data_IF_375985586926
#
_entry.id   IF_375985586926
#
_cell.length_a   1.000
_cell.length_b   1.000
_cell.length_c   1.000
_cell.angle_alpha   90.00
_cell.angle_beta   90.00
_cell.angle_gamma   90.00
#
_symmetry.space_group_name_H-M   'P 1'
#
loop_
_entity.id
_entity.type
_entity.pdbx_description
1 polymer ?
#
# COMPACT_ATOMS: atom_id res chain seq x y z
N UNK A 1 -31.48 -20.92 33.70
CA UNK A 1 -30.62 -19.89 33.61
C UNK A 1 -29.80 -19.59 34.47
N UNK A 2 -28.92 -20.06 36.16
CA UNK A 2 -28.00 -19.86 36.45
C UNK A 2 -26.51 -20.64 35.62
N UNK A 3 -27.08 -21.68 35.29
CA UNK A 3 -25.46 -22.99 34.22
C UNK A 3 -25.37 -21.78 33.23
N UNK A 4 -26.26 -20.87 32.25
CA UNK A 4 -25.98 -20.41 31.29
C UNK A 4 -25.35 -18.56 31.76
N UNK A 5 -25.85 -18.18 32.66
CA UNK A 5 -24.95 -16.57 33.30
C UNK A 5 -23.63 -17.50 33.66
N UNK A 6 -23.18 -18.75 33.95
CA UNK A 6 -21.80 -19.25 34.55
C UNK A 6 -20.66 -19.84 33.44
N UNK A 7 -21.64 -19.63 32.70
CA UNK A 7 -21.27 -20.38 30.95
C UNK A 7 -20.26 -18.65 30.69
N UNK A 8 -21.96 -17.67 30.57
CA UNK A 8 -21.45 -16.40 29.81
C UNK A 8 -20.45 -15.16 30.49
N UNK A 9 -20.48 -15.28 31.51
CA UNK A 9 -19.38 -15.00 32.67
C UNK A 9 -18.01 -15.75 32.30
N UNK A 10 -17.78 -16.83 32.36
CA UNK A 10 -16.36 -17.56 32.00
C UNK A 10 -16.46 -17.12 31.18
N UNK A 11 -16.68 -16.97 29.73
CA UNK A 11 -16.82 -16.90 28.40
C UNK A 11 -15.97 -15.26 28.19
N UNK A 12 -16.63 -14.34 28.62
CA UNK A 12 -16.56 -13.20 28.59
C UNK A 12 -14.99 -12.79 29.22
N UNK A 13 -14.69 -13.31 30.85
CA UNK A 13 -13.48 -12.97 31.37
C UNK A 13 -12.48 -13.90 30.45
N UNK A 14 -12.55 -14.93 29.95
CA UNK A 14 -11.41 -16.15 29.04
C UNK A 14 -11.23 -14.86 28.18
N UNK A 15 -12.02 -13.98 27.07
CA UNK A 15 -12.05 -13.47 26.25
C UNK A 15 -10.98 -12.19 26.82
N UNK A 16 -11.26 -11.53 27.84
CA UNK A 16 -10.88 -10.46 28.53
C UNK A 16 -9.05 -10.41 29.03
N UNK A 17 -9.06 -11.56 29.35
CA UNK A 17 -7.48 -12.41 30.59
C UNK A 17 -7.27 -12.15 28.65
N UNK A 18 -7.61 -12.74 27.70
CA UNK A 18 -6.43 -13.21 26.31
C UNK A 18 -6.67 -11.95 25.24
N UNK A 19 -7.44 -10.98 25.76
CA UNK A 19 -7.03 -9.85 24.86
C UNK A 19 -5.98 -8.68 25.86
N UNK A 20 -6.16 -8.69 27.20
CA UNK A 20 -4.88 -8.34 27.91
C UNK A 20 -3.61 -8.68 27.98
N UNK A 21 -3.60 -9.98 27.75
CA UNK A 21 -2.52 -11.21 27.41
C UNK A 21 -1.81 -10.55 25.94
N UNK A 22 -2.98 -10.75 25.40
CA UNK A 22 -2.35 -10.05 24.19
C UNK A 22 -2.13 -8.59 23.90
N UNK A 23 -2.35 -7.59 24.49
CA UNK A 23 -2.42 -6.46 24.19
C UNK A 23 -0.98 -5.92 25.21
N UNK A 24 -0.96 -6.73 25.97
CA UNK A 24 0.85 -6.87 27.11
C UNK A 24 1.90 -7.13 26.24
N UNK A 25 1.47 -8.24 25.64
CA UNK A 25 2.33 -8.71 24.90
C UNK A 25 3.06 -7.42 23.47
N UNK A 26 1.73 -7.16 22.29
CA UNK A 26 2.43 -6.70 21.65
C UNK A 26 2.62 -5.14 22.01
N UNK A 27 2.20 -4.38 23.32
CA UNK A 27 3.01 -3.13 23.69
C UNK A 27 4.16 -3.50 23.90
N UNK A 28 5.09 -4.31 24.50
CA UNK A 28 6.11 -4.79 24.77
C UNK A 28 7.20 -5.14 23.27
N UNK A 29 6.84 -5.55 22.72
CA UNK A 29 7.08 -5.93 20.87
C UNK A 29 6.69 -3.99 20.02
N UNK A 30 6.46 -3.60 20.76
CA UNK A 30 6.21 -2.30 20.02
C UNK A 30 5.19 -2.40 18.64
N UNK A 31 4.27 -3.56 18.90
CA UNK A 31 3.42 -3.42 17.96
C UNK A 31 2.10 -2.87 18.36
N UNK A 32 0.90 -2.64 16.83
CA UNK A 32 -0.19 -2.08 17.24
C UNK A 32 -0.89 -3.22 18.17
N UNK A 33 -2.27 -2.60 18.90
CA UNK A 33 -2.74 -3.08 19.98
C UNK A 33 -3.44 -4.35 19.42
N UNK A 34 -4.17 -5.07 19.45
CA UNK A 34 -4.71 -6.89 19.16
C UNK A 34 -5.85 -6.09 17.89
N UNK A 35 -6.82 -4.97 18.63
CA UNK A 35 -7.65 -4.90 16.99
C UNK A 35 -7.33 -4.16 16.00
N UNK A 36 -6.32 -3.42 16.67
CA UNK A 36 -5.82 -2.71 15.28
C UNK A 36 -4.77 -3.80 14.76
N UNK A 37 -3.96 -4.56 14.85
CA UNK A 37 -3.50 -5.98 14.30
C UNK A 37 -4.13 -7.06 13.76
N UNK A 38 -5.39 -7.06 14.09
CA UNK A 38 -6.67 -7.92 13.20
C UNK A 38 -7.17 -6.86 11.75
N UNK A 39 -6.82 -5.77 12.18
CA UNK A 39 -7.36 -4.63 10.96
C UNK A 39 -6.39 -4.36 10.04
N UNK A 40 -5.23 -4.90 10.22
CA UNK A 40 -3.97 -4.57 9.68
C UNK A 40 -3.82 -6.17 8.89
N UNK A 41 -3.80 -7.05 9.49
CA UNK A 41 -3.67 -8.08 9.08
C UNK A 41 -4.80 -9.19 7.65
N UNK A 42 -6.03 -8.19 8.01
CA UNK A 42 -7.33 -8.21 7.02
C UNK A 42 -7.12 -7.37 6.31
N UNK A 43 -6.40 -6.37 5.86
CA UNK A 43 -6.73 -4.97 5.35
C UNK A 43 -6.00 -5.48 4.07
N UNK A 44 -6.82 -4.99 2.86
CA UNK A 44 -6.11 -4.72 1.23
C UNK A 44 -4.50 -3.97 1.51
N UNK A 45 -3.63 -4.84 0.87
CA UNK A 45 -2.67 -4.30 1.04
C UNK A 45 -2.38 -2.36 0.76
N UNK A 46 -3.17 -1.79 -0.22
CA UNK A 46 -3.94 -0.26 -0.62
C UNK A 46 -3.82 0.50 0.46
N UNK A 47 -5.02 -0.21 1.74
CA UNK A 47 -4.84 0.45 2.84
C UNK A 47 -4.17 0.63 3.65
N UNK A 48 -3.35 -0.54 4.32
CA UNK A 48 -2.69 -0.79 5.54
C UNK A 48 -1.76 0.64 5.66
N UNK A 49 -1.07 1.46 4.68
CA UNK A 49 -0.17 2.99 5.56
C UNK A 49 -1.37 3.37 5.83
N UNK A 50 -2.56 3.72 6.28
CA UNK A 50 -3.86 4.53 7.13
C UNK A 50 -3.65 3.65 8.02
N UNK A 51 -3.53 2.55 8.40
CA UNK A 51 -3.99 1.88 9.48
C UNK A 51 -2.39 1.51 10.35
N UNK A 52 -1.29 2.45 10.40
CA UNK A 52 -0.02 2.59 11.31
C UNK A 52 -0.20 3.63 11.15
N UNK A 53 0.79 4.07 12.31
CA UNK A 53 0.95 5.99 11.83
C UNK A 53 1.60 6.21 10.61
N UNK A 54 1.83 7.36 10.32
CA UNK A 54 2.04 8.08 9.17
C UNK A 54 1.87 9.37 8.76
N UNK A 55 2.89 9.82 8.17
CA UNK A 55 3.00 11.61 7.84
C UNK A 55 2.85 11.30 6.84
N UNK A 56 2.20 12.96 6.40
CA UNK A 56 1.84 13.35 5.17
C UNK A 56 3.34 13.83 4.67
N UNK A 57 4.20 13.64 3.45
CA UNK A 57 4.84 15.03 2.73
C UNK A 57 3.85 15.84 1.31
N UNK A 58 4.00 16.58 2.15
CA UNK A 58 3.20 17.73 1.22
C UNK A 58 3.91 17.82 0.06
N UNK A 59 3.22 18.32 -1.11
CA UNK A 59 3.57 18.30 -2.57
C UNK A 59 4.79 19.48 -2.58
N UNK A 60 5.35 19.57 -3.16
CA UNK A 60 6.23 21.09 -3.85
C UNK A 60 5.23 21.96 -3.70
N UNK A 61 5.78 23.22 -3.30
CA UNK A 61 4.91 24.95 -3.63
C UNK A 61 4.89 25.04 -5.23
N UNK A 62 6.16 24.57 -5.41
CA UNK A 62 6.18 25.09 -6.73
C UNK A 62 6.67 24.01 -7.83
N UNK A 63 5.36 22.55 -7.50
CA UNK A 63 5.34 21.95 -8.73
C UNK A 63 5.95 22.01 -10.10
N UNK A 64 6.49 20.90 -11.25
CA UNK A 64 7.26 20.72 -12.33
C UNK A 64 5.95 20.69 -13.38
N UNK A 65 5.33 21.53 -14.08
CA UNK A 65 4.30 20.91 -15.15
C UNK A 65 4.94 19.88 -16.27
N UNK A 66 4.33 18.46 -15.90
CA UNK A 66 4.94 17.26 -16.68
C UNK A 66 4.64 17.62 -18.12
N UNK A 67 5.13 17.82 -19.32
CA UNK A 67 4.31 17.93 -20.61
C UNK A 67 3.92 16.40 -21.18
N UNK A 68 3.09 16.55 -21.92
CA UNK A 68 2.00 15.15 -22.24
C UNK A 68 2.10 15.26 -23.85
N UNK A 69 1.85 13.66 -24.19
CA UNK A 69 2.32 13.61 -25.55
C UNK A 69 1.20 12.59 -25.92
N UNK A 70 1.11 11.80 -26.85
CA UNK A 70 0.68 10.36 -27.15
C UNK A 70 1.59 9.54 -27.36
N UNK A 71 2.19 8.24 -26.92
CA UNK A 71 2.30 6.86 -27.43
C UNK A 71 1.87 5.97 -27.58
N UNK A 72 1.93 5.03 -29.01
CA UNK A 72 1.24 3.69 -29.23
C UNK A 72 1.83 3.14 -28.61
N UNK A 73 1.26 2.38 -27.41
CA UNK A 73 2.09 1.20 -26.67
C UNK A 73 2.21 -0.55 -27.54
N UNK A 74 2.85 -1.10 -27.14
CA UNK A 74 2.65 -2.51 -27.87
C UNK A 74 1.48 -2.87 -28.18
N UNK A 75 0.94 -3.49 -28.85
CA UNK A 75 -0.18 -4.43 -29.27
C UNK A 75 -0.26 -5.65 -28.26
N UNK A 76 0.64 -6.27 -27.98
CA UNK A 76 0.88 -7.27 -27.15
C UNK A 76 2.19 -7.84 -26.58
N UNK A 77 2.53 -8.22 -25.61
CA UNK A 77 3.56 -8.42 -24.87
C UNK A 77 3.77 -10.14 -24.38
N UNK A 78 4.47 -10.85 -24.16
CA UNK A 78 5.44 -11.97 -24.12
C UNK A 78 5.59 -11.97 -22.55
N UNK A 79 4.40 -12.59 -22.00
CA UNK A 79 4.44 -12.71 -20.38
C UNK A 79 4.38 -14.37 -19.85
N UNK A 80 5.13 -14.38 -19.19
CA UNK A 80 5.04 -16.09 -19.10
C UNK A 80 4.56 -17.34 -20.14
N UNK A 81 5.69 -17.29 -21.29
CA UNK A 81 6.10 -17.58 -22.23
C UNK A 81 4.50 -17.71 -23.05
N UNK A 82 3.17 -16.90 -22.57
CA UNK A 82 2.61 -16.53 -23.55
C UNK A 82 2.28 -14.96 -24.09
N UNK A 83 1.65 -15.08 -25.45
CA UNK A 83 1.60 -13.44 -26.04
C UNK A 83 0.14 -12.98 -25.34
N UNK A 84 0.20 -12.37 -24.75
CA UNK A 84 -1.00 -11.10 -24.06
C UNK A 84 -1.18 -9.77 -24.96
N UNK A 85 -2.57 -9.07 -24.79
CA UNK A 85 -2.65 -7.95 -25.68
C UNK A 85 -2.09 -6.96 -24.37
N UNK A 86 -1.61 -5.97 -24.58
CA UNK A 86 -1.34 -5.04 -23.34
C UNK A 86 -2.28 -4.55 -22.19
N UNK A 87 -3.46 -4.27 -22.65
CA UNK A 87 -4.22 -4.15 -21.90
C UNK A 87 -4.86 -5.51 -20.22
N UNK A 88 -4.89 -6.51 -21.23
CA UNK A 88 -4.79 -7.91 -20.89
C UNK A 88 -3.43 -8.46 -19.78
N UNK A 89 -2.17 -7.97 -20.41
CA UNK A 89 -0.87 -8.14 -19.77
C UNK A 89 -1.33 -6.94 -18.38
N UNK A 90 -1.60 -5.69 -18.09
CA UNK A 90 -1.26 -4.79 -17.29
C UNK A 90 -2.33 -5.38 -16.25
N UNK A 91 -3.84 -5.77 -16.44
CA UNK A 91 -4.24 -6.69 -15.99
C UNK A 91 -4.14 -8.23 -14.86
N UNK A 92 -3.66 -8.72 -16.08
CA UNK A 92 -2.63 -9.90 -15.67
C UNK A 92 -1.41 -10.13 -14.19
N UNK A 93 -1.09 -8.37 -14.59
CA UNK A 93 0.25 -8.39 -13.54
C UNK A 93 -0.18 -7.81 -12.04
N UNK A 94 -1.84 -8.12 -12.25
CA UNK A 94 -2.32 -6.71 -10.71
C UNK A 94 -1.99 -5.28 -10.83
N UNK A 95 -1.53 -4.73 -12.28
CA UNK A 95 -1.28 -3.38 -11.61
C UNK A 95 -2.30 -2.58 -12.08
N UNK A 96 -1.80 -1.38 -10.40
CA UNK A 96 -2.91 -0.36 -10.06
C UNK A 96 -3.19 0.60 -11.02
N UNK A 97 -1.52 1.37 -11.66
CA UNK A 97 -1.19 2.25 -12.61
C UNK A 97 -0.10 2.17 -12.97
N UNK A 98 0.29 2.23 -14.43
CA UNK A 98 1.03 2.51 -15.18
C UNK A 98 1.40 3.95 -15.77
N UNK A 99 3.12 4.19 -15.68
CA UNK A 99 3.00 5.54 -16.78
C UNK A 99 4.20 5.08 -17.40
N UNK A 100 4.11 5.91 -19.06
CA UNK A 100 5.20 5.97 -19.54
C UNK A 100 6.15 7.21 -19.74
N UNK A 101 7.55 7.37 -19.22
CA UNK A 101 8.13 9.22 -19.27
C UNK A 101 9.09 8.56 -20.28
N UNK A 102 8.95 9.21 -21.19
CA UNK A 102 10.08 9.24 -22.78
C UNK A 102 10.78 10.27 -22.82
N UNK A 103 12.10 10.89 -22.73
CA UNK A 103 12.93 11.93 -22.43
C UNK A 103 11.85 13.51 -21.82
N UNK A 104 11.05 13.03 -20.44
CA UNK A 104 10.65 14.14 -19.68
C UNK A 104 9.38 14.49 -20.20
N UNK A 105 8.53 13.75 -20.85
CA UNK A 105 7.49 13.71 -21.36
C UNK A 105 6.51 12.26 -20.97
N UNK A 106 5.25 12.90 -20.60
CA UNK A 106 4.37 11.34 -20.20
C UNK A 106 3.34 11.53 -21.43
N UNK A 107 3.85 10.01 -21.88
CA UNK A 107 3.56 9.42 -23.53
C UNK A 107 2.48 8.40 -22.88
N UNK A 108 2.34 8.06 -21.91
CA UNK A 108 0.93 6.88 -21.61
C UNK A 108 0.91 6.80 -19.74
N UNK A 109 -0.21 6.87 -20.19
CA UNK A 109 -0.84 6.68 -18.52
C UNK A 109 -1.92 5.50 -18.69
N UNK A 110 -2.08 4.52 -17.64
CA UNK A 110 -3.15 3.41 -17.83
C UNK A 110 -3.79 3.67 -16.60
N UNK A 111 -4.33 3.44 -15.63
CA UNK A 111 -4.92 3.45 -14.49
C UNK A 111 -6.13 2.04 -14.32
N UNK A 112 -6.24 1.12 -13.03
CA UNK A 112 -7.20 0.45 -13.04
C UNK A 112 -8.58 0.87 -12.61
N UNK A 113 -9.18 0.54 -12.72
CA UNK A 113 -10.76 1.03 -12.47
C UNK A 113 -10.82 1.18 -10.90
N UNK A 114 -11.08 2.87 -10.41
CA UNK A 114 -11.21 3.13 -9.50
C UNK A 114 -10.09 3.27 -8.66
N UNK A 115 -8.59 3.24 -9.62
CA UNK A 115 -7.84 4.37 -9.42
C UNK A 115 -7.49 5.41 -9.95
N UNK A 116 -6.93 6.80 -9.34
CA UNK A 116 -6.99 7.79 -10.39
C UNK A 116 -5.53 8.40 -10.88
N UNK A 117 -5.24 9.42 -11.35
CA UNK A 117 -3.69 10.50 -11.07
C UNK A 117 -3.52 10.94 -9.62
N UNK A 118 -4.53 11.41 -8.77
CA UNK A 118 -4.65 11.49 -7.52
C UNK A 118 -4.27 10.47 -6.69
N UNK A 119 -4.74 8.73 -6.83
CA UNK A 119 -4.71 8.23 -6.06
C UNK A 119 -2.56 7.76 -5.40
N UNK A 120 -2.98 7.81 -4.17
CA UNK A 120 -2.11 7.24 -3.45
C UNK A 120 -1.96 5.38 -3.25
N UNK A 121 -0.49 5.05 -3.87
CA UNK A 121 -0.69 3.61 -3.89
C UNK A 121 0.91 3.32 -3.01
N UNK A 122 1.19 2.14 -1.95
CA UNK A 122 1.92 1.81 -1.39
C UNK A 122 3.15 1.20 -2.31
N UNK A 123 4.02 2.12 -2.09
CA UNK A 123 5.53 1.70 -2.90
C UNK A 123 6.72 0.45 -2.54
N UNK A 124 5.99 0.30 -1.17
CA UNK A 124 6.83 -0.43 -0.53
C UNK A 124 8.50 -0.66 -0.89
N UNK A 125 9.13 -1.30 -1.22
CA UNK A 125 10.66 -1.10 -1.36
C UNK A 125 10.98 -0.20 -2.21
N UNK A 126 10.24 0.82 -3.50
CA UNK A 126 10.64 1.94 -3.79
C UNK A 126 10.96 2.79 -3.15
N UNK A 127 10.36 3.15 -1.82
CA UNK A 127 10.96 4.24 -0.86
C UNK A 127 12.18 4.17 -0.16
N UNK A 128 12.79 2.93 -0.59
CA UNK A 128 14.10 3.32 -0.03
C UNK A 128 14.88 3.94 -1.15
N UNK A 129 14.73 3.53 -2.32
CA UNK A 129 15.64 4.91 -3.44
C UNK A 129 15.20 6.34 -2.96
N UNK A 130 13.82 6.56 -2.35
CA UNK A 130 13.86 8.19 -1.95
C UNK A 130 14.64 8.32 -0.79
N UNK A 131 14.94 7.36 -0.12
CA UNK A 131 15.34 7.86 1.47
C UNK A 131 17.44 7.49 0.62
N UNK A 132 17.42 6.80 0.10
CA UNK A 132 18.68 6.61 -0.67
C UNK A 132 19.50 8.39 -1.09
N UNK A 133 18.01 8.58 -2.04
CA UNK A 133 18.28 10.20 -2.66
C UNK A 133 18.57 11.39 -1.28
N UNK A 134 17.86 11.20 -0.30
CA UNK A 134 17.92 12.39 0.77
C UNK A 134 20.01 12.06 1.61
N UNK A 135 20.33 10.69 2.09
CA UNK A 135 21.16 10.56 2.26
C UNK A 135 22.39 11.00 1.45
N UNK A 136 22.30 11.19 -0.22
CA UNK A 136 23.63 11.57 -1.15
C UNK A 136 23.33 12.43 -0.81
N UNK A 137 22.05 13.46 -0.70
CA UNK A 137 22.53 14.72 -0.93
C UNK A 137 22.89 15.11 0.08
N UNK A 138 22.50 14.81 1.65
CA UNK A 138 23.57 14.99 2.67
C UNK A 138 24.71 14.92 3.08
N UNK A 139 25.63 14.02 2.00
CA UNK A 139 26.74 13.45 1.88
C UNK A 139 27.51 14.29 1.08
N UNK A 140 26.52 14.99 0.18
CA UNK A 140 27.45 16.17 -0.76
C UNK A 140 27.17 17.49 -0.01
N UNK A 141 26.99 17.84 1.23
CA UNK A 141 26.87 18.95 1.58
C UNK A 141 28.28 18.82 2.59
#
# INVERSE_FOLDING_TARGET
MKRLIKILRNTVISLLVIYLALFGFLKVVRYPDPLATIKLGLAPASKTPTLLPWHVIDPATAPINLPTAVEKMPAEVMYKNETLKWDKWLTATDSNAFLVIRNGVLTHEWYKDGVTQSSQLPSYSVAKTMTSIMIGQLINQ
#
